data_IF_723335531954
#
_entry.id   IF_723335531954
#
_cell.length_a   1.000
_cell.length_b   1.000
_cell.length_c   1.000
_cell.angle_alpha   90.00
_cell.angle_beta   90.00
_cell.angle_gamma   90.00
#
_symmetry.space_group_name_H-M   'P 1'
#
loop_
_entity.id
_entity.type
_entity.pdbx_description
1 polymer ?
#
# COMPACT_ATOMS: atom_id res chain seq x y z
N UNK A 1 14.86 5.39 14.00
CA UNK A 1 14.32 5.96 12.57
C UNK A 1 14.22 4.28 12.06
N UNK A 2 12.83 3.85 11.77
CA UNK A 2 12.51 2.68 11.13
C UNK A 2 11.96 2.63 9.58
N UNK A 3 13.31 2.80 9.25
CA UNK A 3 13.06 3.34 7.74
C UNK A 3 13.37 1.96 7.30
N UNK A 4 12.40 1.57 6.19
CA UNK A 4 12.65 0.71 5.06
C UNK A 4 14.22 0.47 4.58
N UNK A 5 14.54 -0.43 4.18
CA UNK A 5 15.80 -0.59 3.52
C UNK A 5 15.53 -0.41 1.68
N UNK A 6 16.53 0.10 1.33
CA UNK A 6 16.31 0.32 0.06
C UNK A 6 15.83 -1.36 -0.80
N UNK A 7 16.43 -1.77 -0.30
CA UNK A 7 15.93 -3.26 -0.98
C UNK A 7 14.85 -3.71 -0.37
N UNK A 8 14.17 -3.07 0.98
CA UNK A 8 12.61 -3.90 1.11
C UNK A 8 12.19 -2.69 0.46
N UNK A 9 12.30 -2.06 0.26
CA UNK A 9 11.31 -0.60 -0.49
C UNK A 9 11.14 -1.50 -2.09
N UNK A 10 12.14 -1.83 -2.68
CA UNK A 10 12.02 -2.22 -3.52
C UNK A 10 11.47 -3.85 -4.01
N UNK A 11 11.18 -4.29 -2.82
CA UNK A 11 10.88 -5.70 -2.82
C UNK A 11 9.41 -5.65 -3.00
N UNK A 12 9.43 -3.92 -2.15
CA UNK A 12 7.92 -3.97 -1.70
C UNK A 12 7.01 -3.58 -2.83
N UNK A 13 7.86 -2.93 -3.85
CA UNK A 13 7.17 -1.97 -5.12
C UNK A 13 7.00 -3.22 -6.23
N UNK A 14 7.74 -4.14 -6.30
CA UNK A 14 7.72 -5.21 -7.22
C UNK A 14 6.26 -5.99 -6.55
N UNK A 15 5.98 -6.15 -5.91
CA UNK A 15 4.86 -7.00 -5.69
C UNK A 15 3.79 -5.88 -5.57
N UNK A 16 3.73 -4.61 -5.33
CA UNK A 16 2.56 -3.58 -5.58
C UNK A 16 2.79 -3.89 -7.04
N UNK A 17 3.78 -3.77 -8.17
CA UNK A 17 3.32 -3.63 -9.28
C UNK A 17 2.36 -5.24 -9.75
N UNK A 18 2.71 -5.81 -9.41
CA UNK A 18 2.32 -7.23 -9.65
C UNK A 18 0.50 -7.35 -9.49
N UNK A 19 0.25 -6.47 -8.30
CA UNK A 19 -1.33 -6.09 -8.69
C UNK A 19 -1.82 -4.57 -8.74
N UNK A 20 -1.17 -4.37 -9.65
CA UNK A 20 -1.32 -2.88 -10.34
C UNK A 20 -1.89 -3.43 -11.66
N UNK A 21 -2.49 -3.68 -12.29
CA UNK A 21 -3.08 -4.38 -13.42
C UNK A 21 -3.27 -3.48 -14.00
N UNK A 22 -3.54 -2.40 -13.85
CA UNK A 22 -3.67 -1.04 -14.97
C UNK A 22 -2.41 -0.59 -15.30
N UNK A 23 -1.05 -1.08 -14.40
CA UNK A 23 -0.02 -0.52 -14.36
C UNK A 23 -0.06 1.29 -14.61
N UNK A 24 -0.65 1.71 -13.64
CA UNK A 24 -0.83 3.35 -13.44
C UNK A 24 0.02 3.58 -12.42
N UNK A 25 0.42 2.64 -11.37
CA UNK A 25 0.64 3.14 -10.37
C UNK A 25 0.22 3.17 -9.24
N UNK A 26 -1.35 2.96 -9.39
CA UNK A 26 -2.16 2.88 -7.84
C UNK A 26 -2.85 1.18 -8.30
N UNK A 27 -3.51 1.09 -6.96
CA UNK A 27 -4.05 -0.42 -6.71
C UNK A 27 -5.52 0.30 -5.81
N UNK A 28 -6.80 -0.75 -6.21
CA UNK A 28 -7.67 -0.80 -5.11
C UNK A 28 -7.95 -1.09 -4.12
N UNK A 29 -8.98 -0.90 -3.02
CA UNK A 29 -8.73 -1.70 -1.60
C UNK A 29 -8.83 -3.13 -1.40
N UNK A 30 -9.53 -3.52 -3.02
CA UNK A 30 -9.23 -5.06 -2.45
C UNK A 30 -7.96 -5.21 -2.96
N UNK A 31 -7.32 -5.06 -3.98
CA UNK A 31 -6.12 -5.40 -4.11
C UNK A 31 -4.83 -4.63 -3.06
N UNK A 32 -5.11 -3.80 -2.35
CA UNK A 32 -3.92 -3.50 -1.13
C UNK A 32 -4.26 -4.64 -0.02
N UNK A 33 -5.88 -5.14 0.03
CA UNK A 33 -5.89 -6.08 1.33
C UNK A 33 -4.75 -7.52 0.98
N UNK A 34 -4.73 -7.71 -0.41
CA UNK A 34 -3.87 -9.10 -0.71
C UNK A 34 -2.33 -8.87 -0.97
N UNK A 35 -2.30 -7.42 -1.12
CA UNK A 35 -0.94 -6.83 -1.22
C UNK A 35 -0.45 -6.74 0.64
N UNK A 36 -0.98 -6.73 1.32
CA UNK A 36 -0.52 -6.60 2.62
C UNK A 36 -0.05 -7.85 3.17
N UNK A 37 -1.23 -8.82 2.77
CA UNK A 37 -0.97 -10.22 3.16
C UNK A 37 -0.22 -11.07 2.46
N UNK A 38 0.29 -10.62 1.31
CA UNK A 38 1.58 -11.35 0.60
C UNK A 38 3.02 -10.24 1.01
N UNK A 39 2.84 -9.24 1.88
CA UNK A 39 4.05 -8.43 2.60
C UNK A 39 4.08 -9.03 4.10
N UNK A 40 3.28 -10.16 4.29
CA UNK A 40 2.87 -10.86 5.66
C UNK A 40 3.09 -9.66 6.74
N UNK A 41 1.96 -8.64 6.40
CA UNK A 41 1.75 -7.60 7.57
C UNK A 41 0.25 -7.52 7.09
N UNK A 42 -0.92 -8.26 6.97
CA UNK A 42 -2.25 -7.83 6.93
C UNK A 42 -2.81 -6.83 7.66
N UNK A 43 -2.89 -5.99 6.73
CA UNK A 43 -3.83 -4.65 7.36
C UNK A 43 -5.44 -5.55 7.81
N UNK A 44 -5.70 -4.80 9.04
CA UNK A 44 -7.15 -5.09 9.52
C UNK A 44 -8.56 -3.95 8.82
N UNK A 45 -9.91 -4.10 8.73
CA UNK A 45 -10.73 -3.53 7.99
C UNK A 45 -10.60 -1.76 8.51
N UNK A 46 -10.09 -1.91 10.01
CA UNK A 46 -9.88 -0.98 10.56
C UNK A 46 -8.85 0.31 9.74
N UNK A 47 -7.51 -0.75 9.66
CA UNK A 47 -6.31 0.23 9.20
C UNK A 47 -6.40 -0.16 7.84
N UNK A 48 -7.39 -0.63 6.89
CA UNK A 48 -7.70 -0.17 5.40
C UNK A 48 -8.41 1.14 5.55
N UNK A 49 -9.36 1.14 6.39
CA UNK A 49 -10.10 2.22 6.36
C UNK A 49 -9.17 3.43 6.56
N UNK A 50 -8.43 3.68 7.82
CA UNK A 50 -7.78 4.57 7.91
C UNK A 50 -6.24 5.20 6.79
N UNK A 51 -6.39 3.79 6.63
CA UNK A 51 -5.30 4.56 5.15
C UNK A 51 -6.19 5.29 4.16
N UNK A 52 -6.97 4.75 3.93
CA UNK A 52 -8.00 5.15 2.68
C UNK A 52 -8.60 6.64 3.09
N UNK A 53 -8.69 6.83 4.56
CA UNK A 53 -8.87 8.39 4.96
C UNK A 53 -8.01 9.12 4.83
N UNK A 54 -6.63 8.97 5.47
CA UNK A 54 -5.56 9.59 5.25
C UNK A 54 -5.23 9.95 3.78
N UNK A 55 -5.37 8.90 3.10
CA UNK A 55 -4.61 9.03 2.01
C UNK A 55 -5.20 9.78 0.36
N UNK A 56 -6.68 8.92 0.48
CA UNK A 56 -7.38 8.82 -0.80
C UNK A 56 -8.06 10.09 -0.60
N UNK A 57 -7.80 11.27 -1.30
CA UNK A 57 -8.35 12.78 -0.96
C UNK A 57 -9.84 12.71 -1.87
N UNK A 58 -9.47 11.70 -2.96
CA UNK A 58 -10.82 11.48 -4.27
C UNK A 58 -11.75 10.90 -3.63
N UNK A 59 -11.85 10.05 -2.45
CA UNK A 59 -12.82 8.87 -2.59
C UNK A 59 -12.87 8.30 -3.80
N UNK A 60 -12.18 7.73 -4.09
CA UNK A 60 -12.41 6.64 -5.34
C UNK A 60 -11.76 5.39 -5.20
N UNK A 61 -11.38 5.34 -3.47
CA UNK A 61 -11.08 3.51 -3.23
C UNK A 61 -10.00 3.45 -4.40
N UNK A 62 -9.17 4.41 -4.51
CA UNK A 62 -7.59 3.52 -5.29
C UNK A 62 -6.99 4.78 -4.34
N UNK A 63 -5.28 4.14 -4.69
CA UNK A 63 -4.62 4.21 -3.42
C UNK A 63 -3.09 4.34 -4.16
N UNK A 64 -2.19 5.17 -4.61
CA UNK A 64 -1.13 5.08 -5.10
C UNK A 64 0.65 5.10 -4.30
N UNK A 65 0.97 4.38 -5.13
CA UNK A 65 1.96 4.22 -4.83
C UNK A 65 2.71 5.04 -3.55
N UNK A 66 2.96 6.18 -4.04
CA UNK A 66 3.75 6.99 -2.74
C UNK A 66 2.73 7.43 -1.40
N UNK A 67 1.37 7.03 -1.68
CA UNK A 67 0.54 6.72 -0.72
C UNK A 67 0.82 5.71 -0.14
N UNK A 68 1.09 4.50 -0.58
CA UNK A 68 1.33 3.82 0.16
C UNK A 68 2.29 3.41 0.50
N UNK A 69 3.32 3.30 -0.08
CA UNK A 69 4.75 3.35 0.87
C UNK A 69 4.68 4.56 1.61
N UNK A 70 4.25 5.82 1.77
CA UNK A 70 4.40 6.68 3.28
C UNK A 70 3.42 5.92 4.08
N UNK A 71 2.19 5.40 4.24
CA UNK A 71 1.75 5.11 5.01
C UNK A 71 1.98 3.77 5.41
N UNK A 72 3.21 2.48 4.67
CA UNK A 72 3.63 1.43 4.91
C UNK A 72 4.91 1.60 5.63
N UNK A 73 5.84 2.44 5.37
CA UNK A 73 6.91 3.33 6.16
C UNK A 73 6.59 3.84 7.64
N UNK A 74 5.12 4.09 8.09
CA UNK A 74 4.38 5.07 9.27
C UNK A 74 4.19 3.54 10.23
N UNK A 75 4.25 2.09 9.76
CA UNK A 75 3.51 1.34 10.58
C UNK A 75 4.77 0.72 11.27
N UNK A 76 6.22 0.83 10.74
CA UNK A 76 7.43 0.56 10.93
C UNK A 76 8.11 1.27 12.23
#
# INVERSE_FOLDING_TARGET
MSNLSKEEIEHIKSIFNQFDKNKNGTIGRSELTTLSIALNNPLSPSELSDLFRQFDENHNGIISWDEFIRYWTTLN
#
